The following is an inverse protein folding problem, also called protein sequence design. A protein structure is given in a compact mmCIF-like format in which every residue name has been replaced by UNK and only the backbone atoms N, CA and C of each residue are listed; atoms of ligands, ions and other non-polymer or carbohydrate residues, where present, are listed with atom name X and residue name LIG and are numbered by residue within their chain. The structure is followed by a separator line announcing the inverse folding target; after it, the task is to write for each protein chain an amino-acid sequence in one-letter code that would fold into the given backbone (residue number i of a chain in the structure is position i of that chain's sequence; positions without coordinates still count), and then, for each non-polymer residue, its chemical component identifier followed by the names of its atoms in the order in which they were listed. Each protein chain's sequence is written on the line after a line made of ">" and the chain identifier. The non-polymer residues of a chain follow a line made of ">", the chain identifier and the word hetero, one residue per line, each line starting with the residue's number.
data_IF_889649464931
#
_entry.id   IF_889649464931
#
_cell.length_a   1.000
_cell.length_b   1.000
_cell.length_c   1.000
_cell.angle_alpha   90.00
_cell.angle_beta   90.00
_cell.angle_gamma   90.00
#
_symmetry.space_group_name_H-M   'P 1'
#
loop_
_entity.id
_entity.type
_entity.pdbx_description
1 polymer ?
#
# COMPACT_ATOMS: atom_id res chain seq x y z
N UNK A 1 -28.38 -9.05 -31.26
CA UNK A 1 -28.74 -7.81 -31.67
C UNK A 1 -29.29 -6.74 -30.89
N UNK A 2 -29.23 -5.48 -30.45
CA UNK A 2 -28.97 -4.49 -28.96
C UNK A 2 -30.59 -3.88 -29.40
N UNK A 3 -31.11 -4.02 -28.09
CA UNK A 3 -32.64 -3.89 -27.86
C UNK A 3 -33.63 -2.59 -28.64
N UNK A 4 -32.58 -1.39 -29.04
CA UNK A 4 -33.01 -0.10 -29.51
C UNK A 4 -32.38 -0.09 -30.53
N UNK A 5 -32.13 -1.22 -31.59
CA UNK A 5 -31.89 -1.17 -33.08
C UNK A 5 -32.39 -1.97 -33.80
N UNK A 6 -33.73 -1.60 -34.59
CA UNK A 6 -34.27 -2.43 -35.54
C UNK A 6 -33.66 -2.59 -36.62
N UNK A 7 -33.35 -3.30 -37.42
CA UNK A 7 -33.27 -3.54 -39.24
C UNK A 7 -34.16 -3.98 -40.15
N UNK A 8 -34.63 -3.25 -40.58
CA UNK A 8 -35.95 -3.29 -41.58
C UNK A 8 -35.58 -3.14 -42.81
N UNK A 9 -34.79 -4.32 -43.78
CA UNK A 9 -34.45 -4.12 -45.01
C UNK A 9 -33.29 -3.38 -44.96
N UNK A 10 -32.92 -2.09 -45.93
CA UNK A 10 -32.25 -1.33 -45.71
C UNK A 10 -32.26 0.03 -45.39
N UNK A 11 -33.55 -0.29 -44.01
CA UNK A 11 -33.56 0.77 -42.91
C UNK A 11 -33.15 0.48 -41.46
N UNK A 12 -32.71 1.07 -40.99
CA UNK A 12 -32.41 0.93 -39.50
C UNK A 12 -32.89 2.25 -38.54
N UNK A 13 -33.34 1.33 -37.76
CA UNK A 13 -34.79 2.32 -36.89
C UNK A 13 -33.96 2.66 -35.89
N UNK A 14 -33.29 3.36 -35.21
CA UNK A 14 -33.20 3.74 -33.41
C UNK A 14 -34.02 4.29 -32.67
N UNK A 15 -34.27 3.25 -31.66
CA UNK A 15 -35.76 3.80 -31.03
C UNK A 15 -34.86 4.87 -29.60
N UNK A 16 -36.22 6.15 -29.45
CA UNK A 16 -35.03 6.88 -28.34
C UNK A 16 -35.37 6.61 -26.86
N UNK A 17 -35.58 5.08 -26.73
CA UNK A 17 -36.16 4.78 -25.15
C UNK A 17 -34.92 3.00 -25.41
N UNK A 18 -34.67 3.16 -24.13
CA UNK A 18 -33.68 1.78 -23.67
C UNK A 18 -33.78 1.90 -21.98
N UNK A 19 -33.16 0.63 -21.64
CA UNK A 19 -32.99 0.57 -20.51
C UNK A 19 -31.33 0.95 -20.15
N UNK A 20 -30.97 1.46 -19.02
CA UNK A 20 -29.35 1.82 -18.34
C UNK A 20 -29.87 1.85 -17.14
N UNK A 21 -28.81 1.54 -16.42
CA UNK A 21 -28.78 1.46 -14.83
C UNK A 21 -29.65 0.84 -14.43
N UNK A 22 -30.18 0.03 -14.81
CA UNK A 22 -31.36 -0.98 -14.13
C UNK A 22 -32.55 -0.12 -14.49
N UNK A 23 -33.14 1.34 -15.17
CA UNK A 23 -34.00 1.48 -15.52
C UNK A 23 -34.61 1.96 -16.73
N UNK A 24 -35.80 2.55 -17.29
CA UNK A 24 -35.78 2.89 -18.59
C UNK A 24 -35.47 4.46 -18.81
N UNK A 25 -34.47 4.84 -19.95
CA UNK A 25 -34.20 6.32 -19.76
C UNK A 25 -35.00 6.31 -21.77
N UNK A 26 -35.81 7.51 -21.60
CA UNK A 26 -36.18 8.05 -22.67
C UNK A 26 -35.50 9.10 -23.16
N UNK A 27 -34.35 9.05 -24.29
CA UNK A 27 -33.70 10.73 -24.93
C UNK A 27 -34.70 11.19 -25.20
N UNK A 28 -34.28 12.89 -25.06
CA UNK A 28 -35.38 13.71 -25.27
C UNK A 28 -34.92 14.84 -25.06
N UNK A 29 -33.58 15.32 -24.96
CA UNK A 29 -32.65 16.53 -24.75
C UNK A 29 -31.71 16.89 -25.70
N UNK A 30 -31.57 18.60 -25.26
CA UNK A 30 -30.63 19.04 -26.54
C UNK A 30 -30.10 19.76 -25.74
N UNK A 31 -28.68 19.52 -25.95
CA UNK A 31 -27.05 19.96 -25.63
C UNK A 31 -27.96 22.01 -25.00
N UNK A 32 -27.74 22.21 -23.67
CA UNK A 32 -27.66 23.76 -23.34
C UNK A 32 -26.31 24.52 -24.00
N UNK A 33 -26.65 25.82 -24.36
CA UNK A 33 -25.14 26.70 -24.50
C UNK A 33 -24.15 26.53 -23.72
N UNK A 34 -24.09 26.15 -22.24
CA UNK A 34 -23.41 26.22 -21.25
C UNK A 34 -22.50 24.90 -21.54
N UNK A 35 -23.44 24.21 -21.85
CA UNK A 35 -23.05 22.74 -22.13
C UNK A 35 -21.85 22.03 -23.22
N UNK A 36 -22.12 23.11 -24.23
CA UNK A 36 -21.21 23.45 -25.65
C UNK A 36 -19.81 23.96 -24.92
N UNK A 37 -20.14 25.23 -24.27
CA UNK A 37 -18.73 25.45 -24.00
C UNK A 37 -18.11 24.30 -23.03
N UNK A 38 -18.68 23.70 -22.47
CA UNK A 38 -17.84 23.01 -21.25
C UNK A 38 -17.56 21.86 -22.32
N UNK A 39 -17.80 21.15 -23.17
CA UNK A 39 -17.62 20.59 -23.98
C UNK A 39 -16.13 20.86 -24.95
N UNK A 40 -16.00 22.26 -25.50
CA UNK A 40 -15.32 23.11 -25.69
C UNK A 40 -13.67 22.94 -24.82
N UNK A 41 -14.30 22.84 -23.55
CA UNK A 41 -13.14 23.01 -22.61
C UNK A 41 -12.07 21.73 -22.10
N UNK A 42 -13.52 20.61 -22.26
CA UNK A 42 -13.16 19.32 -22.49
C UNK A 42 -11.86 19.01 -23.28
N UNK A 43 -12.61 19.64 -24.38
CA UNK A 43 -11.89 18.95 -25.71
C UNK A 43 -10.33 19.78 -26.13
N UNK A 44 -9.70 20.83 -25.33
CA UNK A 44 -9.23 21.56 -25.45
C UNK A 44 -8.09 20.79 -24.54
N UNK A 45 -8.33 20.11 -23.06
CA UNK A 45 -7.66 19.46 -23.00
C UNK A 45 -7.56 20.00 -21.52
N UNK A 46 -8.60 20.66 -20.68
CA UNK A 46 -9.21 21.59 -19.79
C UNK A 46 -9.84 20.73 -18.93
N UNK A 47 -9.95 21.47 -17.23
CA UNK A 47 -11.37 20.90 -16.54
C UNK A 47 -12.19 22.10 -16.49
N UNK A 48 -13.66 21.85 -17.07
CA UNK A 48 -14.53 21.68 -17.24
C UNK A 48 -15.33 21.98 -15.60
N UNK A 49 -15.41 23.49 -15.13
CA UNK A 49 -15.54 23.14 -13.54
C UNK A 49 -17.37 23.63 -13.64
N UNK A 50 -18.29 22.71 -13.52
CA UNK A 50 -19.62 22.54 -13.69
C UNK A 50 -20.74 22.43 -12.80
N UNK A 51 -21.63 23.22 -12.03
CA UNK A 51 -22.22 23.25 -11.17
C UNK A 51 -22.96 21.51 -11.05
N UNK A 52 -23.32 21.27 -9.93
CA UNK A 52 -24.22 19.86 -9.85
C UNK A 52 -25.46 19.94 -10.51
N UNK A 53 -26.00 19.27 -11.83
CA UNK A 53 -27.27 19.25 -12.40
C UNK A 53 -27.16 19.74 -13.93
N UNK A 54 -25.90 19.98 -14.21
CA UNK A 54 -25.38 21.06 -14.70
C UNK A 54 -25.50 20.23 -16.10
N UNK A 55 -25.84 18.54 -15.65
CA UNK A 55 -25.77 17.76 -16.72
C UNK A 55 -24.05 17.45 -17.15
N UNK A 56 -23.24 17.23 -16.47
CA UNK A 56 -21.55 16.65 -17.04
C UNK A 56 -21.48 15.41 -17.34
N UNK A 57 -22.83 14.67 -17.48
CA UNK A 57 -22.74 13.47 -17.96
C UNK A 57 -23.08 13.33 -19.70
N UNK A 58 -24.13 14.30 -19.92
CA UNK A 58 -24.32 14.77 -20.95
C UNK A 58 -23.29 15.62 -22.00
N UNK A 59 -22.52 16.86 -21.29
CA UNK A 59 -21.72 17.31 -22.20
C UNK A 59 -20.54 16.53 -21.75
N UNK A 60 -20.21 15.51 -21.61
CA UNK A 60 -18.84 14.43 -22.09
C UNK A 60 -19.53 13.79 -23.15
N UNK A 61 -20.23 13.25 -23.49
CA UNK A 61 -20.76 13.30 -25.08
C UNK A 61 -19.71 13.90 -25.87
N UNK A 62 -19.70 15.62 -26.40
CA UNK A 62 -19.41 16.03 -27.28
C UNK A 62 -18.01 16.26 -27.57
N UNK A 63 -17.13 16.27 -26.14
CA UNK A 63 -15.52 15.91 -26.55
C UNK A 63 -15.10 14.27 -27.02
N UNK A 64 -15.70 13.60 -26.25
CA UNK A 64 -15.89 11.94 -26.72
C UNK A 64 -15.82 11.58 -27.95
N UNK A 65 -17.13 12.07 -28.27
CA UNK A 65 -17.88 11.88 -30.11
C UNK A 65 -16.70 12.18 -30.96
N UNK A 66 -16.45 13.44 -30.67
CA UNK A 66 -14.92 14.07 -31.75
C UNK A 66 -13.89 13.86 -31.35
N UNK A 67 -12.86 13.51 -30.35
CA UNK A 67 -11.73 12.68 -30.07
C UNK A 67 -11.99 11.19 -30.53
N UNK A 68 -12.87 10.37 -30.98
CA UNK A 68 -13.45 9.16 -30.90
C UNK A 68 -12.85 8.94 -32.58
N UNK A 69 -13.36 10.25 -32.69
CA UNK A 69 -13.47 9.97 -34.85
C UNK A 69 -12.19 9.76 -35.21
N UNK A 70 -10.41 9.64 -34.46
CA UNK A 70 -9.28 9.52 -34.82
C UNK A 70 -9.44 7.81 -35.05
N UNK A 71 -9.63 7.19 -34.20
CA UNK A 71 -9.65 5.64 -34.18
C UNK A 71 -8.66 5.21 -33.11
N UNK A 72 -8.03 6.07 -32.57
CA UNK A 72 -7.20 6.05 -31.48
C UNK A 72 -7.52 6.11 -30.07
N UNK A 73 -9.49 5.89 -30.04
CA UNK A 73 -10.37 6.34 -28.77
C UNK A 73 -9.83 6.61 -27.54
N UNK A 74 -11.19 6.60 -26.86
CA UNK A 74 -11.14 7.72 -25.50
C UNK A 74 -11.70 6.82 -24.47
N UNK A 75 -11.31 7.16 -23.48
CA UNK A 75 -10.78 6.41 -21.81
C UNK A 75 -12.34 7.70 -21.09
N UNK A 76 -13.31 6.94 -20.51
CA UNK A 76 -13.90 8.06 -20.13
C UNK A 76 -13.84 7.00 -18.23
N UNK A 77 -13.08 7.86 -17.85
CA UNK A 77 -12.86 7.35 -16.45
C UNK A 77 -14.62 8.14 -15.34
N UNK A 78 -14.85 7.16 -14.63
CA UNK A 78 -15.63 7.47 -13.38
C UNK A 78 -15.31 7.36 -12.27
N UNK A 79 -15.71 7.56 -10.97
CA UNK A 79 -15.30 6.99 -9.56
C UNK A 79 -15.82 5.47 -8.79
N UNK A 80 -16.88 5.05 -9.91
CA UNK A 80 -17.61 3.76 -9.20
C UNK A 80 -17.35 3.01 -10.21
N UNK A 81 -17.51 1.81 -10.30
CA UNK A 81 -18.27 0.59 -11.30
C UNK A 81 -19.87 0.86 -11.99
N UNK A 82 -20.83 1.33 -11.14
CA UNK A 82 -21.95 1.60 -11.27
C UNK A 82 -22.08 2.99 -12.14
N UNK A 83 -21.62 3.72 -11.75
CA UNK A 83 -21.47 5.11 -12.47
C UNK A 83 -21.18 4.84 -13.94
N UNK A 84 -20.06 4.02 -13.95
CA UNK A 84 -18.95 3.47 -15.56
C UNK A 84 -20.33 3.12 -16.01
N UNK A 85 -20.79 1.71 -15.62
CA UNK A 85 -21.73 0.62 -16.71
C UNK A 85 -22.72 1.86 -17.32
N UNK A 86 -23.62 2.66 -15.69
CA UNK A 86 -24.62 3.26 -16.20
C UNK A 86 -24.60 4.46 -16.97
N UNK A 87 -23.44 4.96 -17.30
CA UNK A 87 -23.28 6.28 -18.24
C UNK A 87 -22.82 5.62 -20.16
N UNK A 88 -21.93 4.64 -19.57
CA UNK A 88 -22.03 3.58 -20.93
C UNK A 88 -23.52 3.22 -21.58
N UNK A 89 -24.09 2.76 -20.76
CA UNK A 89 -25.18 2.40 -21.18
C UNK A 89 -26.37 3.40 -21.45
N UNK A 90 -26.13 4.27 -20.79
CA UNK A 90 -27.21 5.39 -20.73
C UNK A 90 -26.49 6.37 -22.20
N UNK A 91 -25.21 6.88 -22.18
CA UNK A 91 -24.57 7.47 -24.04
C UNK A 91 -24.69 6.72 -24.83
N UNK A 92 -24.03 5.38 -24.30
CA UNK A 92 -23.86 3.88 -25.64
C UNK A 92 -24.43 4.54 -27.09
N UNK A 93 -26.02 4.51 -26.95
CA UNK A 93 -26.76 3.92 -27.83
C UNK A 93 -26.49 5.97 -28.63
N UNK A 94 -26.48 6.95 -28.39
CA UNK A 94 -26.17 8.15 -28.85
C UNK A 94 -25.14 7.72 -30.08
N UNK A 95 -23.86 7.72 -29.23
CA UNK A 95 -22.34 6.86 -30.29
C UNK A 95 -23.07 6.51 -30.90
N UNK A 96 -23.73 4.84 -31.28
CA UNK A 96 -23.59 4.12 -31.61
C UNK A 96 -24.14 4.22 -32.93
N UNK A 97 -25.67 5.29 -32.58
CA UNK A 97 -26.42 6.00 -33.84
C UNK A 97 -24.97 6.95 -34.90
N UNK A 98 -24.26 7.45 -34.21
CA UNK A 98 -23.55 7.87 -34.81
C UNK A 98 -22.06 6.78 -35.49
N UNK A 99 -22.14 5.59 -35.50
CA UNK A 99 -21.28 4.65 -35.81
C UNK A 99 -20.23 4.21 -34.97
N UNK A 100 -20.36 4.63 -34.00
CA UNK A 100 -19.11 4.61 -32.79
C UNK A 100 -19.91 3.26 -31.90
N UNK A 101 -18.54 2.66 -32.19
CA UNK A 101 -18.78 1.36 -30.46
C UNK A 101 -18.43 1.51 -28.73
N UNK A 102 -19.33 1.77 -28.19
CA UNK A 102 -19.18 1.63 -27.24
C UNK A 102 -19.07 0.45 -25.91
N UNK A 103 -18.21 0.40 -24.82
CA UNK A 103 -18.29 -0.83 -24.19
C UNK A 103 -17.33 -0.35 -22.92
N UNK A 104 -18.13 -0.99 -21.74
CA UNK A 104 -17.05 -0.28 -20.10
C UNK A 104 -16.58 -1.69 -19.61
N UNK A 105 -15.10 -1.53 -19.21
CA UNK A 105 -14.47 -2.84 -18.99
C UNK A 105 -14.22 -3.30 -17.41
N UNK A 106 -15.75 -2.93 -16.50
CA UNK A 106 -15.92 -3.04 -15.78
C UNK A 106 -16.68 -4.45 -16.00
N UNK A 107 -17.41 -4.39 -17.10
CA UNK A 107 -18.34 -5.47 -17.15
C UNK A 107 -18.05 -6.86 -17.72
N UNK A 108 -16.34 -6.64 -17.93
CA UNK A 108 -15.70 -7.54 -18.35
C UNK A 108 -14.77 -8.29 -17.56
N UNK A 109 -14.28 -9.05 -17.02
CA UNK A 109 -13.16 -10.06 -16.04
C UNK A 109 -11.29 -9.44 -16.61
N UNK A 110 -10.67 -8.94 -15.47
CA UNK A 110 -9.48 -8.44 -16.21
C UNK A 110 -9.06 -9.48 -17.23
N UNK A 111 -7.63 -9.33 -18.16
CA UNK A 111 -7.10 -9.79 -19.03
C UNK A 111 -8.13 -10.52 -19.66
N UNK A 112 -8.96 -10.72 -20.33
CA UNK A 112 -9.90 -11.53 -20.98
C UNK A 112 -9.99 -11.01 -22.01
N UNK A 113 -10.49 -11.85 -23.39
CA UNK A 113 -10.57 -11.33 -24.60
C UNK A 113 -11.68 -10.70 -24.86
N UNK A 114 -12.79 -10.38 -23.52
CA UNK A 114 -13.82 -9.34 -23.59
C UNK A 114 -13.20 -8.31 -23.02
N UNK A 115 -12.49 -8.14 -22.31
CA UNK A 115 -11.65 -6.76 -21.59
C UNK A 115 -10.70 -6.05 -22.92
N UNK A 116 -10.19 -6.91 -23.84
CA UNK A 116 -9.22 -6.66 -25.11
C UNK A 116 -10.50 -5.86 -26.36
N UNK A 117 -11.46 -6.53 -26.15
CA UNK A 117 -12.33 -5.64 -27.31
C UNK A 117 -13.17 -4.82 -26.63
N UNK A 118 -13.19 -4.82 -25.02
CA UNK A 118 -13.91 -3.56 -24.56
C UNK A 118 -12.68 -2.03 -24.67
N UNK A 119 -11.60 -2.19 -24.50
CA UNK A 119 -10.45 -1.38 -25.22
C UNK A 119 -10.36 -1.32 -26.45
N UNK A 120 -10.56 -2.46 -27.30
CA UNK A 120 -10.66 -1.86 -29.01
C UNK A 120 -11.78 -1.06 -29.12
N UNK A 121 -13.06 -0.93 -28.29
CA UNK A 121 -13.64 0.03 -29.00
C UNK A 121 -13.26 1.64 -29.02
N UNK A 122 -14.50 2.45 -29.43
CA UNK A 122 -13.98 3.68 -29.80
C UNK A 122 -14.14 4.57 -28.92
N UNK A 123 -14.89 4.36 -28.02
CA UNK A 123 -15.37 5.11 -26.45
C UNK A 123 -15.41 3.52 -25.16
N UNK A 124 -14.45 3.76 -23.86
CA UNK A 124 -14.37 2.91 -23.59
C UNK A 124 -15.03 3.50 -21.98
N UNK A 125 -15.61 3.63 -21.67
CA UNK A 125 -15.90 3.67 -19.69
C UNK A 125 -14.96 2.36 -18.79
N UNK A 126 -14.26 3.23 -17.69
CA UNK A 126 -14.00 2.51 -16.38
C UNK A 126 -13.49 3.39 -15.38
N UNK A 127 -13.34 3.04 -14.39
CA UNK A 127 -12.78 3.36 -13.46
C UNK A 127 -11.67 3.47 -13.49
N UNK A 128 -10.83 4.92 -12.56
CA UNK A 128 -9.49 4.77 -12.25
C UNK A 128 -8.88 3.52 -11.98
N UNK A 129 -8.93 2.74 -10.85
CA UNK A 129 -8.79 1.77 -10.74
C UNK A 129 -8.37 0.63 -11.84
N UNK A 130 -9.36 0.26 -12.35
CA UNK A 130 -9.29 -0.33 -13.25
C UNK A 130 -8.60 -0.46 -14.24
N UNK A 131 -9.10 0.71 -14.94
CA UNK A 131 -7.51 1.84 -16.00
C UNK A 131 -6.13 1.39 -15.90
N UNK A 132 -6.05 1.55 -14.50
CA UNK A 132 -4.90 1.67 -13.79
C UNK A 132 -4.08 0.44 -13.40
N UNK A 133 -5.13 -0.64 -13.06
CA UNK A 133 -4.75 -2.05 -12.94
C UNK A 133 -4.37 -2.97 -14.18
N UNK A 134 -5.16 -2.79 -15.30
CA UNK A 134 -4.91 -3.42 -16.57
C UNK A 134 -3.47 -2.42 -17.55
N UNK A 135 -3.43 -1.41 -17.01
CA UNK A 135 -1.55 -0.59 -17.83
C UNK A 135 -0.59 -1.45 -16.53
N UNK A 136 -1.18 -1.66 -15.06
CA UNK A 136 0.09 -2.46 -14.19
C UNK A 136 -0.05 -4.16 -15.44
N UNK A 137 -0.78 -4.78 -15.15
CA UNK A 137 -1.19 -5.92 -16.00
C UNK A 137 -0.21 -6.06 -17.49
N UNK A 138 -0.71 -5.10 -18.65
CA UNK A 138 -0.55 -5.20 -19.34
C UNK A 138 1.93 -5.16 -19.21
N UNK A 139 2.08 -4.66 -18.24
CA UNK A 139 3.44 -4.41 -18.14
C UNK A 139 4.17 -5.59 -17.34
N UNK A 140 3.41 -7.09 -17.01
CA UNK A 140 3.60 -8.07 -16.46
C UNK A 140 3.26 -9.28 -17.65
N UNK A 141 2.69 -8.89 -18.61
CA UNK A 141 2.42 -10.22 -19.28
C UNK A 141 3.70 -10.50 -20.36
N UNK A 142 3.78 -11.91 -20.65
CA UNK A 142 5.09 -12.41 -21.70
C UNK A 142 5.31 -12.13 -23.03
N UNK A 143 3.87 -12.47 -23.87
CA UNK A 143 3.89 -11.76 -25.27
C UNK A 143 2.88 -10.47 -25.23
N UNK A 144 3.00 -9.27 -26.40
CA UNK A 144 2.47 -8.00 -26.42
C UNK A 144 0.77 -8.91 -26.54
N UNK A 145 0.80 -9.98 -27.21
CA UNK A 145 -0.90 -10.80 -27.97
C UNK A 145 -1.84 -10.29 -26.61
N UNK A 146 -1.01 -10.93 -25.21
CA UNK A 146 -1.63 -10.88 -24.36
C UNK A 146 -2.41 -9.84 -23.27
N UNK A 147 -1.90 -8.55 -23.74
CA UNK A 147 -2.19 -6.98 -23.82
C UNK A 147 -3.74 -6.27 -24.18
N UNK A 148 -3.94 -6.14 -23.17
CA UNK A 148 -5.33 -5.64 -23.22
C UNK A 148 -5.53 -4.53 -23.42
N UNK A 149 -4.89 -3.50 -22.94
CA UNK A 149 -4.98 -1.74 -23.42
C UNK A 149 -4.37 -1.85 -25.00
N UNK A 150 -4.84 -0.39 -25.40
CA UNK A 150 -3.87 0.14 -26.15
C UNK A 150 -3.35 1.16 -25.67
N UNK A 151 -2.50 2.52 -27.08
CA UNK A 151 -1.93 3.29 -26.67
C UNK A 151 -2.93 4.48 -26.20
N UNK A 152 -2.55 5.23 -24.91
CA UNK A 152 -3.22 6.32 -23.85
C UNK A 152 -3.54 6.89 -25.16
N UNK A 153 -4.45 7.50 -25.58
CA UNK A 153 -5.05 8.43 -26.53
C UNK A 153 -5.54 9.76 -25.61
N UNK A 154 -6.94 9.74 -25.37
CA UNK A 154 -7.44 10.55 -24.48
C UNK A 154 -8.22 9.81 -23.49
N UNK A 155 -7.85 10.40 -22.28
CA UNK A 155 -9.04 10.60 -21.36
C UNK A 155 -9.25 11.87 -20.49
N UNK A 156 -10.90 11.60 -20.50
CA UNK A 156 -11.42 12.69 -19.48
C UNK A 156 -11.88 11.78 -18.13
N UNK A 157 -11.59 12.62 -17.15
CA UNK A 157 -12.22 12.19 -16.01
C UNK A 157 -13.31 13.11 -15.05
N UNK A 158 -14.22 12.09 -15.15
CA UNK A 158 -15.37 12.79 -14.10
C UNK A 158 -14.87 12.67 -12.54
N UNK A 159 -15.44 13.98 -11.78
CA UNK A 159 -14.85 14.05 -10.50
C UNK A 159 -13.85 14.16 -9.81
N UNK A 160 -12.87 15.12 -10.70
CA UNK A 160 -11.47 15.12 -11.37
C UNK A 160 -10.80 15.57 -10.20
N UNK A 161 -11.40 16.36 -9.28
CA UNK A 161 -11.00 16.23 -7.50
C UNK A 161 -10.96 15.40 -7.12
N UNK A 162 -12.04 14.09 -6.88
CA UNK A 162 -11.84 12.99 -6.34
C UNK A 162 -10.75 11.86 -6.61
N UNK A 163 -10.61 11.88 -8.21
CA UNK A 163 -9.33 11.27 -8.93
C UNK A 163 -8.18 11.15 -8.97
N UNK A 164 -8.12 12.81 -9.25
CA UNK A 164 -6.46 13.36 -9.83
C UNK A 164 -6.10 14.05 -8.11
N UNK A 165 -6.81 14.09 -7.05
CA UNK A 165 -6.54 14.71 -6.14
C UNK A 165 -6.32 13.73 -5.11
N UNK A 166 -7.68 12.97 -4.72
CA UNK A 166 -8.11 12.67 -3.14
C UNK A 166 -7.36 11.29 -3.43
N UNK A 167 -7.52 10.58 -4.39
CA UNK A 167 -6.85 8.91 -4.63
C UNK A 167 -5.94 9.16 -5.27
N UNK A 168 -5.72 10.27 -6.14
CA UNK A 168 -4.22 10.18 -6.00
C UNK A 168 -2.89 10.20 -5.11
N UNK A 169 -3.20 10.13 -4.03
CA UNK A 169 -2.10 10.18 -2.85
C UNK A 169 -1.55 8.57 -2.40
N UNK A 170 -2.71 7.41 -2.98
CA UNK A 170 -2.43 6.20 -2.95
C UNK A 170 -1.52 5.45 -4.38
N UNK A 171 -0.65 5.20 -4.01
CA UNK A 171 -0.14 4.44 -5.36
C UNK A 171 -0.73 2.72 -5.94
N UNK A 172 -1.45 2.55 -7.04
CA UNK A 172 -1.54 1.21 -7.20
C UNK A 172 -0.62 0.66 -7.42
N UNK A 173 -1.12 -0.70 -6.77
CA UNK A 173 0.12 -1.87 -6.59
C UNK A 173 -0.08 -2.97 -6.88
N UNK A 174 0.53 -4.08 -7.50
CA UNK A 174 -0.04 -5.29 -7.59
C UNK A 174 1.23 -6.09 -6.64
N UNK A 175 0.86 -6.62 -6.30
CA UNK A 175 1.31 -7.65 -5.27
C UNK A 175 1.25 -8.98 -5.55
N UNK A 176 1.68 -10.27 -5.18
CA UNK A 176 1.01 -11.84 -5.16
C UNK A 176 2.38 -12.44 -4.09
N UNK A 177 1.77 -14.30 -4.23
CA UNK A 177 2.21 -14.84 -3.09
C UNK A 177 3.94 -15.04 -4.01
N UNK A 178 4.49 -14.55 -2.78
CA UNK A 178 6.26 -15.69 -2.84
C UNK A 178 5.95 -17.05 -2.59
N UNK A 179 6.82 -17.72 -3.70
CA UNK A 179 6.30 -19.43 -4.51
C UNK A 179 7.27 -20.25 -3.29
N UNK A 180 8.23 -19.21 -2.45
CA UNK A 180 9.27 -19.57 -1.78
C UNK A 180 9.20 -19.55 -0.47
N UNK A 181 8.40 -18.01 0.20
CA UNK A 181 7.81 -17.58 1.68
C UNK A 181 7.63 -18.66 2.71
N UNK A 182 7.01 -19.80 2.39
CA UNK A 182 6.18 -20.57 3.99
C UNK A 182 7.57 -21.44 4.40
N UNK A 183 8.46 -20.86 4.03
CA UNK A 183 9.81 -21.51 5.20
C UNK A 183 10.39 -20.68 6.18
N UNK A 184 9.63 -19.57 6.88
CA UNK A 184 9.93 -18.15 7.50
C UNK A 184 9.09 -19.33 8.58
N UNK A 185 10.32 -20.04 9.11
CA UNK A 185 10.17 -21.07 10.65
C UNK A 185 9.68 -20.28 11.78
N UNK A 186 9.10 -19.38 11.47
CA UNK A 186 7.97 -18.80 12.72
C UNK A 186 7.64 -19.34 13.68
N UNK A 187 6.72 -20.83 13.31
CA UNK A 187 6.15 -21.69 13.88
C UNK A 187 7.08 -22.87 15.14
N UNK A 188 7.82 -22.85 14.07
CA UNK A 188 9.26 -23.52 14.94
C UNK A 188 10.39 -22.51 16.07
N UNK A 189 10.06 -21.01 15.48
CA UNK A 189 11.31 -20.20 16.54
C UNK A 189 10.03 -19.49 17.72
N UNK A 190 9.07 -19.61 17.21
CA UNK A 190 7.93 -18.65 17.95
C UNK A 190 8.05 -19.25 19.27
N UNK A 191 8.38 -20.45 19.90
CA UNK A 191 8.08 -21.02 21.54
C UNK A 191 9.45 -20.13 21.99
N UNK A 192 10.71 -20.75 21.17
CA UNK A 192 11.73 -19.69 21.06
C UNK A 192 12.37 -17.85 21.88
N UNK A 193 11.73 -17.58 21.16
CA UNK A 193 11.32 -16.05 21.01
C UNK A 193 10.26 -15.66 22.47
N UNK A 194 9.35 -16.45 22.56
CA UNK A 194 8.28 -16.43 23.68
C UNK A 194 8.98 -16.13 24.88
N UNK A 195 9.62 -17.45 25.32
CA UNK A 195 10.83 -17.93 26.31
C UNK A 195 11.80 -16.62 26.22
N UNK A 196 12.40 -16.24 25.46
CA UNK A 196 13.35 -15.24 25.72
C UNK A 196 12.92 -13.85 25.91
N UNK A 197 11.08 -13.39 25.88
CA UNK A 197 10.62 -12.14 26.01
C UNK A 197 10.17 -12.50 27.49
N UNK A 198 9.92 -13.58 27.48
CA UNK A 198 10.13 -13.89 29.17
C UNK A 198 10.95 -13.74 30.31
N UNK A 199 11.92 -14.14 29.94
CA UNK A 199 13.22 -14.40 30.31
C UNK A 199 13.68 -12.64 30.67
N UNK A 200 13.52 -12.22 29.55
CA UNK A 200 13.75 -10.54 29.50
C UNK A 200 12.89 -9.88 30.28
N UNK A 201 11.64 -10.12 30.78
CA UNK A 201 10.32 -9.69 31.64
C UNK A 201 10.78 -9.62 32.78
N UNK A 202 11.72 -10.76 33.22
CA UNK A 202 11.87 -11.44 34.75
C UNK A 202 12.78 -10.02 34.64
N UNK A 203 13.83 -10.29 34.32
CA UNK A 203 15.11 -9.35 34.05
C UNK A 203 14.68 -7.38 34.67
N UNK A 204 13.99 -6.63 33.20
CA UNK A 204 13.15 -5.67 33.76
C UNK A 204 12.43 -5.73 34.98
N UNK A 205 11.67 -6.47 35.14
CA UNK A 205 11.14 -6.25 36.22
C UNK A 205 12.67 -6.24 37.81
N UNK A 206 12.94 -6.94 37.77
CA UNK A 206 14.32 -7.02 38.60
C UNK A 206 15.26 -5.42 38.38
N UNK A 207 15.69 -4.84 37.38
CA UNK A 207 15.51 -3.77 36.96
C UNK A 207 15.28 -2.19 37.68
N UNK A 208 13.52 -2.44 37.13
CA UNK A 208 12.81 -1.55 38.09
C UNK A 208 12.67 -1.41 39.35
N UNK A 209 12.45 -2.94 40.00
CA UNK A 209 12.78 -3.10 41.41
C UNK A 209 13.94 -2.10 41.96
N UNK A 210 15.14 -2.36 41.60
CA UNK A 210 16.64 -1.88 42.00
C UNK A 210 16.17 -0.71 41.97
N UNK A 211 15.78 -0.19 40.92
CA UNK A 211 15.80 1.26 40.55
C UNK A 211 14.64 2.02 41.02
N UNK A 212 13.71 2.12 41.91
CA UNK A 212 12.49 2.25 42.36
C UNK A 212 13.03 2.44 43.97
N UNK A 213 13.99 0.88 44.50
CA UNK A 213 14.42 0.69 45.65
C UNK A 213 15.91 2.49 45.57
N UNK A 214 16.62 2.29 45.26
CA UNK A 214 17.51 3.67 44.31
C UNK A 214 17.02 4.45 44.99
N UNK A 215 16.14 4.81 43.84
CA UNK A 215 15.59 6.48 43.60
C UNK A 215 15.33 7.00 45.29
N UNK A 216 14.41 6.02 45.74
CA UNK A 216 13.82 6.15 46.94
C UNK A 216 14.77 6.10 48.18
N UNK A 217 15.58 6.00 48.30
CA UNK A 217 16.79 6.00 49.38
C UNK A 217 17.78 7.12 48.41
N UNK A 218 17.25 8.04 47.77
CA UNK A 218 18.06 9.65 46.93
C UNK A 218 19.40 8.96 45.71
N UNK A 219 19.45 7.76 45.69
CA UNK A 219 20.36 7.59 44.78
C UNK A 219 19.80 7.47 42.99
N UNK A 220 19.64 9.01 42.85
CA UNK A 220 19.10 8.92 41.41
C UNK A 220 20.79 9.30 40.32
N UNK A 221 21.40 8.47 40.37
CA UNK A 221 23.00 9.35 39.45
C UNK A 221 22.94 8.33 38.69
N UNK A 222 22.98 8.43 37.07
CA UNK A 222 23.50 7.60 35.66
C UNK A 222 23.53 6.57 36.15
N UNK A 223 24.59 6.58 36.79
CA UNK A 223 25.51 5.15 36.95
C UNK A 223 25.00 4.13 38.27
N UNK A 224 23.91 4.25 38.66
CA UNK A 224 23.10 3.63 39.73
C UNK A 224 21.60 3.17 39.45
N UNK A 225 21.04 4.39 40.26
CA UNK A 225 19.65 4.15 40.37
C UNK A 225 18.97 4.26 38.05
N UNK A 226 20.17 5.57 38.26
CA UNK A 226 19.12 5.69 37.11
C UNK A 226 19.88 4.78 35.67
N UNK A 227 20.99 4.01 36.20
CA UNK A 227 21.07 2.94 35.43
C UNK A 227 20.08 1.84 35.41
N UNK A 228 20.02 1.10 36.28
CA UNK A 228 18.71 0.02 36.76
C UNK A 228 17.09 0.77 35.96
N UNK A 229 16.84 1.83 36.18
CA UNK A 229 15.65 2.76 35.52
C UNK A 229 15.92 2.93 33.55
N UNK A 230 17.25 2.95 33.26
CA UNK A 230 17.79 3.06 31.63
C UNK A 230 17.33 1.82 31.24
N UNK A 231 17.59 0.24 32.16
CA UNK A 231 18.12 -1.09 31.57
C UNK A 231 16.90 -1.37 31.56
N UNK A 232 15.68 -1.11 32.51
CA UNK A 232 13.98 -1.85 32.38
C UNK A 232 13.85 -1.12 31.31
N UNK A 233 13.92 0.38 31.09
CA UNK A 233 12.81 1.26 29.35
C UNK A 233 13.61 0.54 28.28
N UNK A 234 15.14 0.12 28.13
CA UNK A 234 15.78 -0.05 26.75
C UNK A 234 15.34 -1.48 26.49
N UNK A 235 15.25 -2.71 27.89
CA UNK A 235 14.99 -3.78 27.82
C UNK A 235 13.12 -3.86 27.00
N UNK A 236 12.29 -3.73 28.35
CA UNK A 236 11.06 -3.28 27.41
C UNK A 236 10.24 -1.75 27.70
N UNK A 237 9.88 -1.04 26.51
CA UNK A 237 9.83 0.36 26.99
C UNK A 237 8.05 0.68 27.79
N UNK A 238 7.47 -0.36 26.78
CA UNK A 238 5.97 -0.53 26.91
C UNK A 238 5.68 -1.55 28.07
N UNK A 239 6.27 -1.76 29.04
CA UNK A 239 6.11 -2.56 29.89
C UNK A 239 5.26 -2.12 31.51
N UNK A 240 3.97 -2.37 31.71
CA UNK A 240 3.16 -1.25 31.85
C UNK A 240 3.42 -0.53 33.55
N UNK A 241 4.01 -1.69 34.48
CA UNK A 241 5.04 -1.12 35.44
C UNK A 241 5.87 -0.26 35.24
N UNK A 242 6.68 -0.12 34.52
CA UNK A 242 7.41 0.42 34.43
C UNK A 242 7.19 2.25 33.67
N UNK A 243 5.93 2.10 32.60
CA UNK A 243 4.79 3.19 32.54
C UNK A 243 4.28 3.86 33.27
N UNK A 244 3.95 2.76 34.43
CA UNK A 244 3.32 3.31 35.67
C UNK A 244 4.02 4.50 36.44
N UNK A 245 5.43 3.92 36.41
CA UNK A 245 6.46 4.39 37.60
C UNK A 245 6.97 5.75 36.58
N UNK A 246 7.20 5.78 35.33
CA UNK A 246 7.66 7.12 34.71
C UNK A 246 6.66 8.10 34.67
N UNK A 247 5.27 7.80 34.66
CA UNK A 247 4.40 8.40 35.07
C UNK A 247 4.19 9.58 36.27
N UNK A 248 5.10 8.26 37.10
CA UNK A 248 5.54 9.48 38.70
C UNK A 248 5.83 10.92 38.52
N UNK A 249 5.95 11.93 39.35
CA UNK A 249 6.61 13.24 39.42
C UNK A 249 8.10 13.17 39.10
N UNK A 250 9.05 13.49 37.96
CA UNK A 250 10.10 13.64 38.20
C UNK A 250 11.03 12.17 38.05
N UNK A 251 10.01 11.24 37.68
CA UNK A 251 10.88 10.15 37.06
C UNK A 251 11.46 9.82 35.77
N UNK A 252 10.68 10.55 34.95
CA UNK A 252 11.20 10.59 33.54
C UNK A 252 12.33 11.65 33.47
N UNK A 253 12.52 12.37 34.18
CA UNK A 253 13.84 13.36 34.18
C UNK A 253 14.88 12.40 34.41
N UNK A 254 14.81 11.66 35.21
CA UNK A 254 15.83 11.32 36.25
C UNK A 254 16.37 9.85 34.81
N UNK A 255 15.19 9.33 34.14
CA UNK A 255 15.39 8.87 32.97
C UNK A 255 16.11 9.25 31.94
N UNK A 256 15.80 10.98 31.45
CA UNK A 256 16.18 11.32 30.43
C UNK A 256 17.95 11.54 30.96
N UNK A 257 17.82 11.75 31.82
CA UNK A 257 19.83 12.33 33.02
C UNK A 257 20.09 10.91 32.17
N UNK A 258 19.93 9.72 33.06
CA UNK A 258 20.61 8.25 32.56
C UNK A 258 20.80 8.27 30.98
N UNK A 259 19.97 8.50 29.90
CA UNK A 259 19.90 8.27 28.90
C UNK A 259 21.09 9.35 28.17
N UNK A 260 20.75 10.09 28.29
CA UNK A 260 22.20 11.43 28.23
C UNK A 260 23.51 11.51 28.39
N UNK A 261 23.55 10.63 29.49
CA UNK A 261 24.70 9.86 29.66
C UNK A 261 25.59 9.26 28.74
N UNK A 262 24.78 7.64 28.58
CA UNK A 262 25.16 6.98 27.73
C UNK A 262 25.00 7.13 26.70
N UNK A 263 24.15 7.57 25.97
CA UNK A 263 24.40 8.39 24.70
C UNK A 263 25.19 8.98 24.71
N UNK A 264 25.86 10.01 25.11
CA UNK A 264 26.82 10.72 25.06
C UNK A 264 28.33 10.07 24.09
N UNK A 265 28.63 10.67 23.74
CA UNK A 265 30.29 10.59 23.13
C UNK A 265 30.31 9.53 22.39
N UNK A 266 29.22 9.60 21.15
CA UNK A 266 28.48 8.69 20.50
C UNK A 266 28.74 6.74 21.11
N UNK A 267 27.43 7.26 21.71
CA UNK A 267 27.15 5.75 22.70
C UNK A 267 28.48 4.75 23.06
N UNK A 268 29.48 5.42 23.69
CA UNK A 268 30.54 4.82 24.03
C UNK A 268 30.64 3.90 25.37
N UNK A 269 29.20 4.40 25.69
CA UNK A 269 29.15 3.53 27.25
C UNK A 269 27.83 2.60 27.27
N UNK A 270 27.45 2.36 25.99
CA UNK A 270 25.78 1.39 25.62
C UNK A 270 25.99 0.18 26.24
N UNK A 271 27.29 -0.57 25.56
CA UNK A 271 27.52 -1.55 26.29
C UNK A 271 27.32 -2.13 27.74
N UNK A 272 27.71 -0.97 28.82
CA UNK A 272 27.07 -1.12 30.18
C UNK A 272 25.93 -1.36 30.38
N UNK A 273 24.74 -0.69 29.53
CA UNK A 273 23.43 -1.50 29.57
C UNK A 273 23.24 -2.52 29.07
N UNK A 274 23.35 -2.37 27.59
CA UNK A 274 23.40 -3.79 27.41
C UNK A 274 23.69 -4.88 27.69
N UNK A 275 24.52 -4.83 28.41
CA UNK A 275 25.34 -6.11 28.68
C UNK A 275 24.43 -7.37 29.67
N UNK A 276 23.73 -6.30 30.69
CA UNK A 276 22.61 -7.59 31.17
C UNK A 276 21.45 -7.77 30.60
N UNK A 277 21.32 -7.25 28.96
CA UNK A 277 19.71 -7.77 28.57
C UNK A 277 20.06 -8.50 27.74
N UNK A 278 18.98 -9.55 27.39
CA UNK A 278 18.68 -10.57 26.53
C UNK A 278 18.61 -9.62 24.94
N UNK A 279 17.93 -8.90 24.84
CA UNK A 279 18.00 -7.81 23.69
C UNK A 279 17.09 -6.70 24.17
N UNK A 280 17.92 -5.32 23.37
CA UNK A 280 17.67 -3.83 23.55
C UNK A 280 16.48 -3.70 22.29
N UNK A 281 15.61 -2.61 22.92
CA UNK A 281 15.11 -2.02 22.08
C UNK A 281 15.01 -0.40 21.45
N UNK A 282 14.80 -0.01 20.46
CA UNK A 282 15.36 1.04 19.55
C UNK A 282 13.93 1.60 19.66
N UNK A 283 13.00 2.67 20.18
CA UNK A 283 12.10 2.77 19.81
C UNK A 283 11.77 3.95 19.11
N UNK A 284 12.97 4.37 18.57
CA UNK A 284 13.03 5.60 17.55
C UNK A 284 13.04 5.05 16.02
N UNK A 285 14.24 4.14 16.35
CA UNK A 285 14.58 3.30 14.82
C UNK A 285 13.52 2.26 14.85
N UNK A 286 12.48 2.06 15.91
CA UNK A 286 11.69 0.69 15.85
C UNK A 286 12.55 -0.69 15.42
N UNK A 287 13.91 -0.67 16.43
CA UNK A 287 14.42 -2.00 16.13
C UNK A 287 14.39 -2.51 17.31
N UNK A 288 14.74 -4.09 17.25
CA UNK A 288 14.97 -5.21 18.62
C UNK A 288 16.42 -6.02 18.14
N UNK A 289 17.31 -5.82 19.24
CA UNK A 289 18.60 -6.17 18.76
C UNK A 289 18.80 -7.38 19.92
N UNK A 290 19.06 -8.50 19.11
CA UNK A 290 19.49 -9.50 20.48
C UNK A 290 21.02 -9.26 20.93
N UNK A 291 21.27 -9.27 22.11
CA UNK A 291 22.67 -9.29 22.52
C UNK A 291 23.13 -10.64 23.15
N UNK A 292 24.46 -10.39 22.74
CA UNK A 292 25.39 -12.13 23.15
C UNK A 292 24.61 -12.80 23.93
N UNK A 293 23.97 -12.24 25.44
CA UNK A 293 23.65 -13.31 26.36
C UNK A 293 22.26 -13.28 25.61
N UNK A 294 21.33 -12.93 24.55
CA UNK A 294 19.94 -13.13 24.20
C UNK A 294 20.60 -14.56 23.37
N UNK A 295 21.40 -14.39 22.54
CA UNK A 295 21.93 -15.67 21.55
C UNK A 295 22.04 -16.57 22.10
N UNK A 296 22.86 -16.71 23.36
CA UNK A 296 23.44 -17.58 24.38
C UNK A 296 21.84 -18.38 25.17
N UNK A 297 20.74 -17.80 25.23
CA UNK A 297 19.68 -18.10 25.70
C UNK A 297 18.72 -18.49 24.79
N UNK A 298 18.65 -17.96 23.44
CA UNK A 298 18.07 -18.38 22.48
C UNK A 298 18.12 -19.75 21.80
N UNK A 299 19.61 -20.08 21.82
CA UNK A 299 20.28 -21.29 21.46
C UNK A 299 20.11 -22.60 22.54
N UNK A 300 19.72 -23.49 21.71
CA UNK A 300 19.58 -24.73 23.16
C UNK A 300 20.21 -25.28 23.62
N UNK A 301 20.60 -26.48 24.50
CA UNK A 301 21.74 -27.23 24.93
C UNK A 301 21.82 -27.74 24.34
N UNK A 302 23.36 -27.80 23.33
CA UNK A 302 23.51 -29.27 22.29
C UNK A 302 23.50 -28.95 21.15
N UNK A 303 23.23 -27.67 20.95
CA UNK A 303 22.82 -27.07 19.42
C UNK A 303 24.52 -26.20 19.03
N UNK A 304 24.43 -25.85 17.95
CA UNK A 304 25.37 -25.35 17.35
C UNK A 304 25.82 -23.96 17.87
N UNK A 305 27.02 -23.45 18.83
CA UNK A 305 26.56 -21.96 18.92
C UNK A 305 26.83 -20.78 17.94
N UNK A 306 27.27 -21.82 16.88
CA UNK A 306 26.78 -20.69 16.13
C UNK A 306 25.52 -20.67 15.11
N UNK A 307 24.68 -20.71 15.97
CA UNK A 307 23.05 -21.17 15.24
C UNK A 307 22.62 -19.93 14.80
N UNK A 308 22.57 -18.70 15.71
CA UNK A 308 22.20 -17.44 15.65
C UNK A 308 23.45 -16.54 15.19
N UNK A 309 24.55 -16.97 14.65
CA UNK A 309 25.87 -16.24 14.30
C UNK A 309 26.18 -16.52 12.73
N UNK A 310 26.16 -15.17 11.74
CA UNK A 310 26.27 -14.77 10.46
C UNK A 310 27.53 -15.48 10.62
N UNK A 311 28.24 -16.52 9.83
CA UNK A 311 29.48 -16.26 9.32
C UNK A 311 30.32 -15.47 8.57
N UNK A 312 31.45 -15.07 8.39
CA UNK A 312 31.87 -14.07 6.98
C UNK A 312 32.44 -14.81 5.73
N UNK A 313 31.31 -14.71 5.30
CA UNK A 313 31.44 -15.36 3.88
C UNK A 313 32.47 -15.30 2.95
N UNK A 314 33.06 -13.88 3.24
CA UNK A 314 34.03 -13.30 2.00
C UNK A 314 35.41 -14.17 2.29
N UNK A 315 35.43 -14.36 3.99
CA UNK A 315 36.97 -15.37 4.31
C UNK A 315 36.72 -16.94 3.82
N UNK A 316 35.46 -17.06 4.23
CA UNK A 316 35.09 -18.75 3.96
C UNK A 316 35.12 -19.14 2.02
N UNK A 317 34.62 -17.93 1.64
CA UNK A 317 34.40 -17.89 -0.39
C UNK A 317 36.23 -17.69 -0.88
N UNK A 318 36.63 -16.59 0.06
CA UNK A 318 38.21 -16.91 -0.89
C UNK A 318 39.46 -18.24 -0.24
N UNK A 319 38.97 -18.53 1.06
CA UNK A 319 39.49 -19.50 1.62
C UNK A 319 39.06 -21.22 0.50
N UNK A 320 38.21 -21.29 -0.01
CA UNK A 320 37.76 -21.99 -1.19
C UNK A 320 38.08 -22.06 -2.19
N UNK A 321 38.53 -20.38 -2.74
CA UNK A 321 38.83 -20.34 -4.32
C UNK A 321 40.09 -20.13 -4.34
N UNK A 322 40.80 -20.60 -3.30
CA UNK A 322 42.08 -20.48 -2.96
C UNK A 322 42.73 -22.30 -2.80
N UNK A 323 41.77 -22.81 -2.65
CA UNK A 323 41.85 -24.16 -2.08
C UNK A 323 42.57 -24.96 -3.55
N UNK A 324 43.27 -25.88 -3.25
CA UNK A 324 43.89 -27.04 -4.22
C UNK A 324 42.99 -27.83 -4.72
N UNK A 325 41.81 -27.60 -4.56
CA UNK A 325 41.09 -28.86 -5.43
C UNK A 325 39.84 -28.38 -6.61
N UNK A 326 39.23 -29.49 -7.28
CA UNK A 326 38.60 -29.29 -8.47
C UNK A 326 37.72 -28.22 -9.06
N UNK A 327 37.76 -27.65 -9.72
CA UNK A 327 37.09 -26.12 -9.81
C UNK A 327 35.58 -27.16 -9.44
N UNK A 328 34.73 -28.12 -10.23
CA UNK A 328 33.57 -28.22 -10.03
C UNK A 328 33.00 -28.85 -8.39
N UNK A 329 34.25 -29.28 -7.71
CA UNK A 329 34.13 -29.17 -6.33
C UNK A 329 34.41 -27.98 -5.21
N UNK A 330 34.72 -26.76 -5.57
CA UNK A 330 34.97 -25.52 -5.39
C UNK A 330 33.32 -24.84 -5.74
N UNK A 331 32.72 -25.25 -6.48
CA UNK A 331 31.63 -24.82 -7.10
C UNK A 331 30.38 -24.97 -6.07
N UNK A 332 30.31 -26.57 -5.71
CA UNK A 332 29.31 -27.34 -5.12
C UNK A 332 29.83 -26.51 -3.52
N UNK A 333 30.99 -26.80 -2.66
CA UNK A 333 31.10 -26.16 -1.80
C UNK A 333 31.29 -24.60 -1.27
N UNK A 334 31.26 -24.08 -2.59
CA UNK A 334 30.34 -22.11 -2.81
C UNK A 334 28.70 -22.18 -2.15
N UNK A 335 28.47 -23.30 -3.22
CA UNK A 335 27.20 -23.24 -3.11
C UNK A 335 26.25 -23.78 -2.19
N UNK A 336 26.84 -24.59 -1.25
CA UNK A 336 26.79 -25.55 0.23
C UNK A 336 26.83 -23.91 1.26
N UNK A 337 27.87 -23.43 1.21
CA UNK A 337 28.17 -22.25 1.89
C UNK A 337 26.73 -20.98 1.95
N UNK A 338 26.51 -20.79 0.35
CA UNK A 338 25.75 -19.38 0.11
C UNK A 338 23.88 -20.10 0.69
N UNK A 339 24.08 -21.21 1.00
CA UNK A 339 22.99 -21.77 1.14
C UNK A 339 22.38 -22.33 2.71
N UNK A 340 24.02 -22.44 3.27
CA UNK A 340 24.05 -22.29 4.81
C UNK A 340 23.91 -20.93 5.45
N UNK A 341 24.34 -19.94 4.75
CA UNK A 341 23.76 -18.31 5.06
C UNK A 341 22.67 -17.98 4.93
N UNK A 342 22.09 -18.32 3.88
CA UNK A 342 20.76 -17.98 3.67
C UNK A 342 19.90 -18.37 4.79
N UNK A 343 20.03 -19.71 4.91
CA UNK A 343 19.14 -20.59 5.76
C UNK A 343 19.59 -19.47 7.19
N UNK A 344 20.98 -19.46 7.92
CA UNK A 344 20.89 -18.57 9.25
C UNK A 344 20.35 -17.22 8.64
N UNK A 345 20.48 -16.60 7.66
CA UNK A 345 20.22 -15.11 7.65
C UNK A 345 18.33 -15.03 7.34
N UNK A 346 17.54 -15.65 6.72
CA UNK A 346 16.40 -16.26 7.06
C UNK A 346 15.82 -16.30 8.31
N UNK A 347 16.23 -16.92 9.49
CA UNK A 347 16.08 -17.27 10.45
C UNK A 347 16.15 -16.43 11.22
N UNK A 348 17.82 -15.41 11.13
CA UNK A 348 17.50 -14.45 12.07
C UNK A 348 16.91 -13.38 11.95
N UNK A 349 16.17 -13.15 10.56
CA UNK A 349 15.41 -12.11 10.38
C UNK A 349 14.11 -12.80 10.90
N UNK A 350 13.75 -13.82 10.71
CA UNK A 350 12.31 -14.31 11.50
C UNK A 350 12.46 -14.24 13.05
N UNK A 351 13.72 -14.20 13.35
CA UNK A 351 13.67 -14.04 15.28
C UNK A 351 13.89 -12.76 15.31
N UNK A 352 14.17 -11.61 14.64
CA UNK A 352 13.56 -10.30 14.44
C UNK A 352 12.62 -9.40 14.41
N UNK A 353 12.01 -10.43 13.66
CA UNK A 353 10.23 -10.12 13.09
C UNK A 353 9.71 -10.18 14.45
N UNK A 354 9.41 -11.80 14.90
CA UNK A 354 8.66 -12.37 15.86
C UNK A 354 9.36 -11.26 17.50
N UNK A 355 10.41 -11.00 17.70
CA UNK A 355 11.08 -9.98 18.97
C UNK A 355 10.41 -8.33 18.77
N UNK A 356 10.20 -8.35 17.40
CA UNK A 356 9.39 -6.58 17.10
C UNK A 356 8.21 -6.77 17.32
N UNK A 357 7.16 -8.36 16.61
CA UNK A 357 5.87 -8.69 17.23
C UNK A 357 5.87 -8.74 18.60
N UNK A 358 6.38 -8.77 19.54
CA UNK A 358 6.12 -9.37 20.50
C UNK A 358 6.81 -7.84 21.39
N UNK A 359 7.54 -7.18 21.05
CA UNK A 359 7.75 -6.34 22.28
C UNK A 359 6.92 -4.71 21.87
N UNK A 360 6.92 -4.90 20.48
CA UNK A 360 6.65 -3.08 19.97
C UNK A 360 5.04 -3.41 19.25
N UNK A 361 4.56 -4.40 19.14
CA UNK A 361 3.31 -4.57 19.10
C UNK A 361 2.40 -5.26 19.78
N UNK A 362 1.23 -4.38 20.43
CA UNK A 362 0.36 -4.97 21.44
C UNK A 362 -1.14 -4.94 20.80
N UNK A 363 -1.98 -6.45 21.20
CA UNK A 363 -2.83 -6.77 20.62
C UNK A 363 -4.26 -5.46 20.98
N UNK A 364 -5.07 -5.36 20.58
CA UNK A 364 -5.66 -4.31 20.68
C UNK A 364 -5.78 -2.46 20.34
N UNK A 365 -4.21 -2.17 20.20
CA UNK A 365 -3.71 -1.21 20.04
C UNK A 365 -2.99 -0.77 18.83
N UNK A 366 -2.01 -1.71 18.23
CA UNK A 366 -1.86 -1.68 17.08
C UNK A 366 -2.25 -2.52 15.77
N UNK A 367 -3.17 -3.44 16.07
CA UNK A 367 -3.49 -4.79 15.71
C UNK A 367 -4.77 -5.03 16.57
N UNK A 368 -5.78 -5.61 15.85
CA UNK A 368 -7.34 -7.22 16.47
C UNK A 368 -7.20 -7.67 15.55
N UNK A 369 -7.01 -9.14 16.23
CA UNK A 369 -7.60 -10.38 15.58
C UNK A 369 -9.27 -10.57 15.57
N UNK A 370 -9.80 -10.79 13.93
CA UNK A 370 -11.15 -11.07 13.95
C UNK A 370 -10.91 -12.10 12.78
N UNK A 371 -12.04 -12.87 12.37
CA UNK A 371 -12.38 -13.74 12.13
C UNK A 371 -11.13 -14.56 11.36
N UNK A 372 -10.03 -15.33 12.70
CA UNK A 372 -9.33 -15.80 12.41
C UNK A 372 -8.24 -15.07 11.50
N UNK A 373 -8.20 -14.06 11.80
CA UNK A 373 -7.06 -12.92 10.94
C UNK A 373 -6.67 -11.92 11.66
N UNK A 374 -5.25 -11.28 11.07
CA UNK A 374 -4.68 -9.99 11.87
C UNK A 374 -5.44 -8.65 11.00
N UNK A 375 -5.87 -7.78 12.00
CA UNK A 375 -6.27 -6.77 11.03
C UNK A 375 -5.76 -5.43 11.45
N UNK A 376 -5.22 -4.78 11.05
CA UNK A 376 -4.08 -3.27 11.56
C UNK A 376 -4.72 -2.26 11.72
N UNK A 377 -4.70 -1.77 13.09
CA UNK A 377 -5.79 -0.64 13.08
C UNK A 377 -5.23 0.74 12.99
N UNK A 378 -5.87 1.62 12.44
CA UNK A 378 -4.80 2.76 12.22
C UNK A 378 -4.84 3.48 13.33
N UNK A 379 -3.76 4.56 14.09
CA UNK A 379 -3.34 4.39 15.08
C UNK A 379 -3.93 6.34 15.54
N UNK A 380 -4.52 6.88 14.58
CA UNK A 380 -5.49 7.85 14.72
C UNK A 380 -6.47 8.02 14.70
N UNK A 381 -7.34 7.05 14.04
CA UNK A 381 -8.16 7.09 13.94
C UNK A 381 -9.03 5.96 14.68
N UNK A 382 -8.44 4.39 15.15
CA UNK A 382 -8.80 3.55 15.53
C UNK A 382 -9.83 3.01 14.63
N UNK A 383 -9.95 3.11 13.46
CA UNK A 383 -10.49 2.32 12.19
C UNK A 383 -9.46 0.69 11.75
N UNK A 384 -10.32 0.15 11.55
CA UNK A 384 -9.80 -1.54 10.86
C UNK A 384 -9.24 -0.91 9.38
N UNK A 385 -7.78 -1.30 8.75
CA UNK A 385 -7.29 -1.33 7.51
C UNK A 385 -7.70 -2.56 6.83
N UNK A 386 -8.56 -2.55 6.46
CA UNK A 386 -8.95 -3.60 5.55
C UNK A 386 -7.85 -3.93 4.58
N UNK A 387 -7.44 -5.28 3.78
CA UNK A 387 -6.34 -5.35 2.90
C UNK A 387 -5.17 -4.79 2.81
N UNK A 388 -5.10 -4.01 4.46
CA UNK A 388 -3.82 -3.94 4.52
C UNK A 388 -2.59 -5.08 5.64
N UNK A 389 -1.49 -4.92 5.53
CA UNK A 389 -0.75 -6.13 5.74
C UNK A 389 0.62 -5.50 6.37
N UNK A 390 1.69 -5.76 7.07
CA UNK A 390 2.79 -5.24 7.54
C UNK A 390 3.66 -5.45 6.69
N UNK A 391 4.67 -4.87 6.82
CA UNK A 391 5.68 -5.39 5.27
C UNK A 391 6.84 -6.38 5.88
N UNK A 392 7.52 -6.87 5.29
CA UNK A 392 9.66 -7.88 5.99
C UNK A 392 9.31 -8.72 6.73
N UNK A 393 7.75 -9.30 6.42
CA UNK A 393 7.70 -10.46 7.35
C UNK A 393 6.96 -10.39 8.51
N UNK A 394 7.10 -9.25 8.95
CA UNK A 394 6.46 -8.46 10.54
C UNK A 394 4.47 -8.99 10.46
N UNK A 395 4.05 -9.19 9.67
CA UNK A 395 2.74 -9.44 9.96
C UNK A 395 2.99 -10.71 10.20
N UNK A 396 3.67 -11.70 9.32
CA UNK A 396 3.56 -13.19 9.19
C UNK A 396 4.05 -13.83 11.04
N UNK A 397 4.75 -12.40 11.56
CA UNK A 397 5.31 -12.77 12.86
C UNK A 397 4.56 -12.50 13.95
N UNK A 398 3.02 -11.49 13.67
CA UNK A 398 2.20 -11.22 14.14
C UNK A 398 1.09 -12.13 14.17
N UNK A 399 0.70 -13.08 12.71
CA UNK A 399 -0.27 -13.60 12.76
C UNK A 399 0.09 -15.14 13.55
N UNK A 400 1.68 -15.16 14.04
CA UNK A 400 2.43 -16.53 14.35
C UNK A 400 2.26 -16.65 15.83
N UNK A 401 2.34 -15.26 16.23
CA UNK A 401 2.29 -14.71 18.07
C UNK A 401 1.00 -14.79 18.32
N UNK A 402 0.13 -14.30 17.58
CA UNK A 402 -1.76 -14.61 18.36
C UNK A 402 -1.72 -16.28 17.52
N UNK A 403 -0.92 -17.61 17.12
CA UNK A 403 -1.28 -18.23 16.71
C UNK A 403 -2.87 -18.35 15.69
N UNK A 404 -2.56 -17.64 14.61
CA UNK A 404 -3.34 -17.19 13.73
C UNK A 404 -2.80 -18.14 12.44
N UNK A 405 -3.85 -18.87 11.42
CA UNK A 405 -3.13 -19.12 10.03
C UNK A 405 -1.91 -17.95 9.59
N UNK A 406 -0.61 -18.14 9.11
CA UNK A 406 0.10 -17.16 8.62
C UNK A 406 0.15 -17.61 6.74
N UNK A 407 -0.39 -16.09 6.24
CA UNK A 407 -0.81 -16.60 4.84
C UNK A 407 0.94 -15.97 4.16
N UNK A 408 0.56 -16.40 2.94
CA UNK A 408 2.44 -16.24 2.42
C UNK A 408 2.61 -15.16 2.59
N UNK A 409 3.80 -14.09 2.26
CA UNK A 409 4.21 -12.96 2.00
C UNK A 409 3.83 -12.73 0.58
N UNK A 410 3.47 -11.79 0.82
CA UNK A 410 3.49 -11.26 -0.64
C UNK A 410 4.55 -9.90 -1.23
N UNK A 411 4.85 -10.41 -2.50
CA UNK A 411 5.87 -9.35 -2.80
C UNK A 411 5.44 -8.53 -3.76
N UNK A 412 5.59 -7.20 -4.21
CA UNK A 412 5.03 -5.93 -5.07
C UNK A 412 5.77 -6.37 -5.98
N UNK A 413 5.12 -6.65 -7.25
CA UNK A 413 5.48 -6.54 -8.93
C UNK A 413 5.54 -6.15 -9.70
N UNK A 414 4.59 -4.47 -9.09
CA UNK A 414 4.26 -3.44 -10.03
C UNK A 414 3.85 -2.47 -9.29
N UNK A 415 4.15 -1.19 -9.51
CA UNK A 415 3.67 -0.44 -8.80
C UNK A 415 3.32 1.26 -9.82
N UNK A 416 2.50 2.09 -10.19
CA UNK A 416 2.09 3.31 -10.71
C UNK A 416 1.25 3.92 -9.86
N UNK A 417 1.53 5.69 -9.73
CA UNK A 417 0.48 6.68 -8.92
C UNK A 417 -0.45 6.85 -10.03
N UNK A 418 -1.67 7.24 -9.76
CA UNK A 418 -2.40 7.61 -10.51
C UNK A 418 -1.95 8.98 -11.40
N UNK A 419 -1.53 9.35 -10.59
CA UNK A 419 -0.71 10.89 -11.30
C UNK A 419 0.46 10.77 -12.58
N UNK A 420 1.35 9.69 -12.58
CA UNK A 420 1.83 9.31 -13.12
C UNK A 420 1.15 8.48 -14.62
N UNK A 421 0.01 7.49 -14.04
CA UNK A 421 -0.59 6.77 -14.99
C UNK A 421 -1.25 7.67 -16.08
N UNK A 422 -2.12 8.87 -15.49
CA UNK A 422 -2.96 10.08 -16.38
C UNK A 422 -2.10 10.70 -17.25
N UNK A 423 -0.47 10.76 -16.52
CA UNK A 423 0.45 11.78 -17.70
C UNK A 423 0.68 11.22 -18.85
N UNK A 424 0.63 9.79 -18.59
CA UNK A 424 0.84 9.25 -20.50
C UNK A 424 0.22 9.53 -21.36
N UNK A 425 -1.38 9.69 -20.80
CA UNK A 425 -2.33 10.01 -22.31
C UNK A 425 -2.28 11.56 -22.81
N UNK A 426 -1.98 11.32 -23.95
CA UNK A 426 -1.59 12.21 -25.31
C UNK A 426 -2.45 13.48 -24.80
N UNK A 427 -3.69 13.09 -24.71
CA UNK A 427 -4.81 14.42 -23.95
C UNK A 427 -5.62 14.23 -23.08
N UNK A 428 -5.42 14.64 -21.82
CA UNK A 428 -6.61 14.74 -20.56
C UNK A 428 -7.12 15.83 -20.55
N UNK A 429 -8.10 15.39 -19.94
CA UNK A 429 -9.50 16.62 -19.63
C UNK A 429 -10.44 15.75 -18.58
N UNK A 430 -11.50 16.76 -17.70
CA UNK A 430 -11.90 16.40 -16.51
C UNK A 430 -13.19 17.63 -16.28
N UNK A 431 -14.01 16.80 -15.48
CA UNK A 431 -15.18 17.73 -14.92
C UNK A 431 -15.31 17.32 -13.30
N UNK A 432 -15.72 18.69 -12.67
CA UNK A 432 -16.25 18.56 -11.65
C UNK A 432 -17.41 19.53 -11.46
N UNK A 433 -17.44 19.74 -9.69
CA UNK A 433 -18.35 21.16 -9.84
C UNK A 433 -17.44 21.48 -8.87
N UNK A 434 -16.64 21.61 -8.40
CA UNK A 434 -15.50 22.00 -7.36
C UNK A 434 -14.24 21.63 -7.57
N UNK A 435 -13.47 22.74 -8.89
CA UNK A 435 -12.12 22.65 -9.34
C UNK A 435 -11.46 23.86 -8.80
N UNK A 436 -11.51 24.75 -8.78
CA UNK A 436 -11.37 26.40 -8.65
C UNK A 436 -10.44 26.12 -7.48
N UNK A 437 -10.46 25.34 -6.60
CA UNK A 437 -9.81 25.66 -4.88
C UNK A 437 -8.80 24.58 -4.95
N UNK A 438 -8.70 23.77 -6.21
CA UNK A 438 -7.39 22.44 -6.19
C UNK A 438 -6.55 23.42 -7.71
N UNK A 439 -6.77 24.24 -8.18
CA UNK A 439 -6.64 24.35 -9.58
C UNK A 439 -5.20 24.69 -9.94
N UNK A 440 -4.21 25.30 -8.80
CA UNK A 440 -2.89 25.09 -8.65
C UNK A 440 -2.44 23.68 -9.00
N UNK A 441 -2.90 22.49 -7.58
CA UNK A 441 -2.17 21.99 -8.11
C UNK A 441 -2.33 20.88 -9.21
N UNK A 442 -3.67 20.88 -9.56
CA UNK A 442 -3.89 20.44 -11.04
C UNK A 442 -3.07 20.43 -12.45
N UNK A 443 -2.97 22.07 -12.14
CA UNK A 443 -1.83 22.47 -12.99
C UNK A 443 -0.37 22.11 -12.82
N UNK A 444 -0.23 22.57 -11.43
CA UNK A 444 1.40 21.93 -11.36
C UNK A 444 2.14 20.70 -11.60
N UNK A 445 0.71 19.35 -11.51
CA UNK A 445 1.13 18.34 -11.44
C UNK A 445 0.97 17.65 -13.02
N UNK A 446 -0.55 18.21 -13.73
CA UNK A 446 -1.14 17.70 -15.02
C UNK A 446 -1.27 18.47 -16.14
N UNK A 447 -0.63 20.05 -15.78
CA UNK A 447 -0.61 21.39 -16.58
C UNK A 447 -2.10 21.26 -17.43
N UNK A 448 -3.53 21.05 -16.39
CA UNK A 448 -4.71 21.52 -16.69
C UNK A 448 -5.53 22.68 -16.32
N UNK A 449 -5.55 23.64 -17.05
CA UNK A 449 -6.11 24.93 -16.72
C UNK A 449 -7.74 24.15 -16.19
N UNK A 450 -8.18 25.00 -14.99
CA UNK A 450 -9.67 24.97 -14.72
C UNK A 450 -10.72 26.42 -15.41
N UNK A 451 -11.71 25.96 -15.98
CA UNK A 451 -12.11 27.09 -16.52
C UNK A 451 -13.95 27.04 -16.04
N UNK A 452 -14.23 27.76 -15.18
CA UNK A 452 -15.21 27.69 -14.20
C UNK A 452 -16.76 28.30 -15.39
N UNK A 453 -17.67 27.39 -15.78
CA UNK A 453 -18.93 27.40 -17.06
C UNK A 453 -19.99 28.04 -15.98
N UNK A 454 -20.16 28.75 -16.95
CA UNK A 454 -21.41 29.41 -16.52
C UNK A 454 -22.60 28.42 -16.15
N UNK A 455 -23.74 28.72 -15.10
CA UNK A 455 -24.48 28.47 -14.89
C UNK A 455 -26.33 28.62 -15.93
N UNK A 456 -26.77 27.52 -16.65
CA UNK A 456 -27.83 27.50 -17.47
C UNK A 456 -28.82 28.47 -16.91
N UNK A 457 -28.64 28.50 -15.36
CA UNK A 457 -30.00 29.22 -14.71
C UNK A 457 -29.07 29.93 -13.26
N UNK A 458 -29.66 30.52 -13.13
CA UNK A 458 -28.86 31.79 -11.82
C UNK A 458 -29.11 30.68 -10.41
N UNK A 459 -27.93 30.51 -9.50
CA UNK A 459 -28.28 30.06 -8.55
C UNK A 459 -29.29 30.77 -7.17
N UNK A 460 -29.83 30.09 -7.16
CA UNK A 460 -30.90 30.65 -5.89
C UNK A 460 -30.71 29.88 -4.18
N UNK A 461 -29.83 28.90 -4.19
CA UNK A 461 -29.30 28.28 -3.00
C UNK A 461 -28.62 29.63 -2.14
N UNK A 462 -29.59 29.68 -1.02
CA UNK A 462 -28.92 30.20 0.00
C UNK A 462 -27.47 29.93 1.08
#
# INVERSE_FOLDING_TARGET
>A
SKEYITINGDEVIFQNTWTAGGGQVTWNMVHYDVQLIGGTVLHQGKIAEMATGEGKTLVSTLPAYLNALAGEGVHIVTVNDYLARRDSEWNGPIFEWLGLRVDCIDKHQPNSEDRRRAYAADITYGTNNEFGFDYLRDNMVHSPEEMVQRKHHFAMVDEVDSVLIDDARTPLIISGPVPRGDDQQFHILRPRVQNLVEAQERLVRGFLNEAKKKIAEGDDDPKSGGLFLFRAYRGLPKYGPLIKFLSEPGIRVKLQKAENYYLADQQRHMDIVDEELLFHIDEKNKSVDLTDKGIQVITRAGEDPDFFVLPDISTRLAEIENADIPQEEKLHQKEGILNEYSTKADRIHSVQQLLKAYSLFEKDVEYVVMDGAVKIVDEQTGRILDGRRYSDGLHQAIEAKENVKIEAATQTYATVTLQNFFRMYHKLAGMTGTAETEAAELWSIYKLDVVTIPTNIPITRK
#
